data_IF_438527996893
#
_entry.id   IF_438527996893
#
_cell.length_a   1.000
_cell.length_b   1.000
_cell.length_c   1.000
_cell.angle_alpha   90.00
_cell.angle_beta   90.00
_cell.angle_gamma   90.00
#
_symmetry.space_group_name_H-M   'P 1'
#
loop_
_entity.id
_entity.type
_entity.pdbx_description
1 polymer ?
#
# COMPACT_ATOMS: atom_id res chain seq x y z
N UNK A 1 10.08 3.40 14.83
CA UNK A 1 9.10 2.12 15.28
C UNK A 1 9.81 1.95 16.83
N UNK A 2 9.20 1.84 17.80
CA UNK A 2 10.41 1.55 18.93
C UNK A 2 11.15 0.07 19.09
N UNK A 3 12.17 0.03 19.37
CA UNK A 3 13.06 -1.55 18.91
C UNK A 3 11.96 -2.48 19.74
N UNK A 4 11.61 -2.55 20.86
CA UNK A 4 10.78 -3.14 21.95
C UNK A 4 9.79 -3.76 21.06
N UNK A 5 9.21 -3.36 20.13
CA UNK A 5 7.50 -3.07 19.60
C UNK A 5 8.31 -4.69 18.43
N UNK A 6 9.47 -4.70 17.88
CA UNK A 6 9.78 -5.15 16.49
C UNK A 6 10.55 -6.43 16.67
N UNK A 7 11.68 -6.18 17.83
CA UNK A 7 12.27 -7.53 18.42
C UNK A 7 11.78 -8.37 19.39
N UNK A 8 10.86 -8.06 19.99
CA UNK A 8 10.39 -8.82 21.22
C UNK A 8 8.79 -8.55 21.42
N UNK A 9 7.79 -8.67 19.94
CA UNK A 9 6.65 -8.97 20.19
C UNK A 9 6.05 -9.51 20.93
N UNK A 10 6.37 -10.36 21.57
CA UNK A 10 5.56 -11.55 22.56
C UNK A 10 5.35 -10.71 23.72
N UNK A 11 6.56 -10.09 24.38
CA UNK A 11 6.88 -9.02 25.28
C UNK A 11 5.74 -8.31 25.39
N UNK A 12 5.36 -7.76 24.49
CA UNK A 12 4.55 -5.90 24.50
C UNK A 12 2.98 -6.62 24.40
N UNK A 13 2.87 -7.69 23.57
CA UNK A 13 1.91 -8.53 23.65
C UNK A 13 1.26 -8.68 25.32
N UNK A 14 2.29 -9.41 25.93
CA UNK A 14 2.22 -10.01 27.64
C UNK A 14 1.54 -8.18 28.26
N UNK A 15 2.50 -7.47 28.25
CA UNK A 15 2.56 -6.23 28.92
C UNK A 15 1.34 -5.06 28.55
N UNK A 16 0.57 -5.50 27.04
CA UNK A 16 -0.54 -5.11 26.94
C UNK A 16 -1.67 -6.09 27.70
N UNK A 17 -1.52 -6.94 27.61
CA UNK A 17 -2.76 -7.93 28.02
C UNK A 17 -2.62 -7.98 29.64
N UNK A 18 -1.65 -7.43 30.51
CA UNK A 18 -1.44 -7.37 31.63
C UNK A 18 -2.02 -6.04 31.76
N UNK A 19 -2.20 -4.94 31.25
CA UNK A 19 -2.54 -3.45 31.22
C UNK A 19 -4.32 -3.56 31.16
N UNK A 20 -4.43 -4.92 30.67
CA UNK A 20 -6.09 -4.80 30.49
C UNK A 20 -6.23 -4.61 28.69
N UNK A 21 -5.54 -4.44 28.16
CA UNK A 21 -5.68 -4.02 26.80
C UNK A 21 -6.18 -5.32 25.88
N UNK A 22 -7.14 -5.54 25.17
CA UNK A 22 -7.69 -6.19 24.66
C UNK A 22 -6.73 -6.93 23.65
N UNK A 23 -5.96 -7.93 23.43
CA UNK A 23 -4.91 -8.01 22.51
C UNK A 23 -5.19 -9.18 22.24
N UNK A 24 -5.09 -10.02 20.54
CA UNK A 24 -5.07 -11.06 20.50
C UNK A 24 -6.52 -11.68 20.81
N UNK A 25 -7.72 -11.11 20.54
CA UNK A 25 -9.61 -12.09 21.01
C UNK A 25 -10.11 -11.44 19.74
N UNK A 26 -9.64 -10.81 18.49
CA UNK A 26 -10.67 -10.73 17.54
C UNK A 26 -11.52 -9.35 17.71
N UNK A 27 -11.37 -8.48 18.61
CA UNK A 27 -11.94 -7.36 19.01
C UNK A 27 -12.45 -6.46 17.31
N UNK A 28 -13.41 -6.00 17.55
CA UNK A 28 -13.70 -5.00 16.44
C UNK A 28 -12.50 -4.21 16.10
N UNK A 29 -12.51 -4.26 14.37
CA UNK A 29 -10.96 -3.29 13.92
C UNK A 29 -11.96 -2.37 13.11
N UNK A 30 -11.57 -0.61 13.54
CA UNK A 30 -12.37 -0.12 13.10
C UNK A 30 -11.25 1.28 12.12
N UNK A 31 -9.73 0.89 12.58
CA UNK A 31 -8.69 2.01 11.53
C UNK A 31 -7.80 0.93 11.06
N UNK A 32 -7.28 -0.06 11.89
CA UNK A 32 -6.12 -1.06 11.10
C UNK A 32 -6.96 -2.30 10.39
N UNK A 33 -7.67 -1.95 9.49
CA UNK A 33 -8.46 -2.81 8.56
C UNK A 33 -7.90 -4.34 8.42
N UNK A 34 -7.00 -4.29 8.03
CA UNK A 34 -5.86 -5.61 7.17
C UNK A 34 -4.76 -6.24 8.65
N UNK A 35 -5.19 -6.19 10.00
CA UNK A 35 -4.41 -6.15 11.34
C UNK A 35 -4.82 -7.94 11.36
N UNK A 36 -3.87 -8.65 11.09
CA UNK A 36 -4.42 -10.35 11.61
C UNK A 36 -4.73 -10.36 13.12
N UNK A 37 -6.07 -11.12 13.58
CA UNK A 37 -6.50 -10.99 14.95
C UNK A 37 -5.65 -11.23 16.10
N UNK A 38 -4.52 -11.89 15.95
CA UNK A 38 -4.23 -12.88 16.52
C UNK A 38 -2.84 -11.72 17.26
N UNK A 39 -2.79 -10.56 16.49
CA UNK A 39 -1.69 -9.42 16.53
C UNK A 39 -2.09 -8.30 17.21
N UNK A 40 -3.62 -7.89 16.75
CA UNK A 40 -4.63 -7.05 16.78
C UNK A 40 -4.59 -6.34 18.44
N UNK A 41 -4.33 -5.19 19.19
CA UNK A 41 -4.88 -4.74 20.02
C UNK A 41 -5.89 -3.58 19.94
N UNK A 42 -6.57 -3.46 20.80
CA UNK A 42 -7.86 -2.39 20.68
C UNK A 42 -7.18 -1.37 22.06
N UNK A 43 -6.78 -0.53 22.09
CA UNK A 43 -6.19 0.23 22.82
C UNK A 43 -7.43 1.82 23.31
N UNK A 44 -7.35 1.89 24.48
CA UNK A 44 -8.75 2.78 24.69
C UNK A 44 -8.69 4.31 24.08
N UNK A 45 -7.38 4.42 22.93
CA UNK A 45 -7.24 5.81 22.21
C UNK A 45 -6.95 5.58 21.12
N UNK A 46 -7.32 4.07 20.68
CA UNK A 46 -6.71 3.87 19.21
C UNK A 46 -6.33 2.44 19.23
N UNK A 47 -5.63 2.11 18.10
CA UNK A 47 -5.97 0.51 17.60
C UNK A 47 -4.20 0.46 17.22
N UNK A 48 -3.62 -0.85 17.56
CA UNK A 48 -2.17 -1.12 17.41
C UNK A 48 -2.17 -2.79 16.70
N UNK A 49 -1.36 -3.23 15.97
CA UNK A 49 -1.21 -4.19 15.48
C UNK A 49 0.59 -4.33 15.86
N UNK A 50 0.80 -4.91 16.77
CA UNK A 50 2.29 -6.01 17.07
C UNK A 50 2.47 -7.14 16.25
N UNK A 51 3.74 -6.18 15.21
CA UNK A 51 4.17 -7.46 14.49
C UNK A 51 5.70 -7.22 14.79
N UNK A 52 6.67 -8.83 14.63
CA UNK A 52 7.64 -8.66 14.65
C UNK A 52 8.39 -8.78 13.07
N UNK A 53 9.50 -8.50 13.47
CA UNK A 53 10.81 -8.80 12.39
C UNK A 53 10.19 -9.59 10.75
N UNK A 54 9.58 -10.70 11.29
CA UNK A 54 9.13 -11.85 10.96
C UNK A 54 7.93 -11.42 10.06
N UNK A 55 7.49 -10.70 9.95
CA UNK A 55 6.02 -10.07 9.70
C UNK A 55 5.71 -8.53 9.05
N UNK A 56 7.38 -7.77 9.26
CA UNK A 56 7.06 -6.76 8.10
C UNK A 56 6.88 -6.50 6.82
N UNK A 57 6.35 -7.40 6.47
CA UNK A 57 6.01 -7.62 4.91
C UNK A 57 4.29 -7.41 4.79
N UNK A 58 3.79 -7.39 5.88
CA UNK A 58 2.38 -7.55 6.63
C UNK A 58 2.31 -6.23 7.14
N UNK A 59 3.30 -5.53 7.40
CA UNK A 59 2.81 -4.20 8.29
C UNK A 59 2.52 -3.19 7.16
N UNK A 60 2.66 -2.91 6.05
CA UNK A 60 1.66 -2.39 5.05
C UNK A 60 0.69 -2.54 4.93
N UNK A 61 -0.60 -1.37 5.16
CA UNK A 61 -1.87 -1.15 4.79
C UNK A 61 -2.43 -0.82 3.62
N UNK A 62 -1.09 -0.63 2.83
CA UNK A 62 -1.18 -0.16 1.56
C UNK A 62 -1.24 -1.53 0.77
N UNK A 63 -2.15 -1.64 -0.24
CA UNK A 63 -1.88 -2.55 -1.09
C UNK A 63 -1.43 -2.50 -2.40
N UNK A 64 -1.04 -2.71 -3.27
CA UNK A 64 -0.22 -2.97 -4.44
C UNK A 64 -1.54 -2.13 -5.60
N UNK A 65 -2.45 -2.64 -5.17
CA UNK A 65 -3.78 -2.11 -6.27
C UNK A 65 -3.93 -0.31 -5.13
N UNK A 66 -3.89 0.07 -4.36
CA UNK A 66 -3.50 1.24 -4.26
C UNK A 66 -2.87 2.48 -4.81
N UNK A 67 -1.69 1.39 -4.70
CA UNK A 67 -0.59 2.59 -5.73
C UNK A 67 -0.97 2.37 -7.04
N UNK A 68 -1.53 1.33 -7.61
CA UNK A 68 -1.90 1.75 -9.23
C UNK A 68 -3.11 2.58 -9.39
N UNK A 69 -3.99 2.64 -8.39
CA UNK A 69 -5.25 3.60 -8.06
C UNK A 69 -4.75 5.10 -8.21
N UNK A 70 -3.59 5.47 -7.75
CA UNK A 70 -2.90 6.42 -7.65
C UNK A 70 -2.21 7.16 -9.56
N UNK A 71 -3.42 7.91 -9.75
CA UNK A 71 -3.82 8.15 -11.30
C UNK A 71 -2.51 8.84 -11.85
N UNK A 72 -1.85 9.60 -11.15
CA UNK A 72 -0.57 10.34 -11.58
C UNK A 72 0.48 9.40 -12.63
N UNK A 73 0.48 8.82 -12.43
CA UNK A 73 1.39 7.98 -13.54
C UNK A 73 0.83 7.48 -14.90
N UNK A 74 -0.71 7.63 -14.69
CA UNK A 74 -0.91 6.61 -16.26
C UNK A 74 -1.51 7.52 -17.09
N UNK A 75 -2.32 8.81 -16.96
CA UNK A 75 -2.33 9.82 -17.29
C UNK A 75 -0.97 10.59 -18.33
N UNK A 76 -0.45 10.89 -17.79
CA UNK A 76 1.46 11.56 -19.22
C UNK A 76 1.73 10.56 -19.65
N UNK A 77 1.55 8.74 -19.25
CA UNK A 77 1.98 8.09 -19.98
C UNK A 77 1.12 8.06 -21.55
N UNK A 78 -0.27 7.61 -21.13
CA UNK A 78 -1.23 7.35 -22.15
C UNK A 78 -0.82 8.85 -23.02
N UNK A 79 -0.89 10.09 -22.62
CA UNK A 79 -0.82 11.31 -23.26
C UNK A 79 0.19 10.89 -24.29
N UNK A 80 1.57 11.10 -23.56
CA UNK A 80 2.51 10.45 -24.69
C UNK A 80 2.45 9.23 -25.84
N UNK A 81 1.83 8.35 -25.46
CA UNK A 81 1.51 7.13 -26.10
C UNK A 81 0.50 8.17 -27.37
N UNK A 82 -0.33 8.91 -27.19
CA UNK A 82 -1.54 9.57 -28.05
C UNK A 82 -0.42 9.99 -29.13
N UNK A 83 0.49 11.05 -28.41
CA UNK A 83 1.78 12.37 -28.99
C UNK A 83 2.12 12.21 -29.99
N UNK A 84 3.07 10.49 -29.55
CA UNK A 84 4.25 9.75 -30.36
C UNK A 84 3.02 9.31 -31.52
N UNK A 85 2.26 8.91 -31.38
CA UNK A 85 1.21 8.04 -32.37
C UNK A 85 0.77 8.96 -33.45
N UNK A 86 0.23 10.09 -32.69
CA UNK A 86 -0.07 11.37 -33.79
C UNK A 86 1.11 11.89 -34.65
N UNK A 87 1.95 12.29 -34.37
CA UNK A 87 3.44 12.29 -34.98
C UNK A 87 3.82 11.10 -35.89
N UNK A 88 3.94 9.68 -35.45
CA UNK A 88 4.07 8.80 -36.73
C UNK A 88 3.32 9.15 -37.91
N UNK A 89 1.52 8.94 -37.70
CA UNK A 89 0.90 8.76 -38.48
C UNK A 89 1.18 10.41 -39.41
N UNK A 90 1.47 11.64 -38.86
CA UNK A 90 1.52 13.03 -39.48
C UNK A 90 2.88 12.63 -40.30
N UNK A 91 3.93 11.94 -40.19
CA UNK A 91 5.29 11.58 -40.98
C UNK A 91 4.95 10.93 -41.89
N UNK A 92 4.31 10.04 -41.87
CA UNK A 92 4.39 8.68 -42.53
C UNK A 92 3.24 9.23 -43.84
N UNK A 93 2.54 10.36 -43.47
CA UNK A 93 1.66 10.91 -44.48
C UNK A 93 2.01 11.69 -45.52
N UNK A 94 2.92 12.78 -44.76
CA UNK A 94 3.66 13.29 -45.65
C UNK A 94 4.53 13.14 -46.57
N UNK A 95 5.56 11.69 -45.85
CA UNK A 95 6.25 10.92 -46.83
C UNK A 95 5.57 9.91 -48.12
N UNK A 96 4.23 9.93 -48.07
CA UNK A 96 3.68 8.82 -48.83
C UNK A 96 2.75 9.61 -49.68
N UNK A 97 2.78 11.31 -49.45
CA UNK A 97 2.12 11.82 -50.49
C UNK A 97 3.66 13.02 -51.25
N UNK A 98 4.72 12.79 -51.06
CA UNK A 98 5.97 13.42 -51.60
C UNK A 98 6.44 12.37 -52.26
N UNK A 99 5.60 11.23 -52.44
CA UNK A 99 6.45 9.84 -53.18
C UNK A 99 5.69 9.60 -54.42
N UNK A 100 4.41 10.58 -54.50
CA UNK A 100 3.49 10.49 -55.75
C UNK A 100 3.67 11.56 -56.51
N UNK A 101 4.59 13.04 -56.66
CA UNK A 101 4.72 13.88 -57.63
C UNK A 101 5.77 13.79 -57.62
#
# INVERSE_FOLDING_TARGET
MPEIVTKHPEIVLGLLKQANIKCGVGEKQNILKTCPPDKFCSLPKGELCIYGIKDISQMTQISSFSLLRSSDFIMPLIGLLIVIFLLGMFIGSTMGTSRKK
#
